data_IF_107501712562
#
_entry.id   IF_107501712562
#
_cell.length_a   1.000
_cell.length_b   1.000
_cell.length_c   1.000
_cell.angle_alpha   90.00
_cell.angle_beta   90.00
_cell.angle_gamma   90.00
#
_symmetry.space_group_name_H-M   'P 1'
#
loop_
_entity.id
_entity.type
_entity.pdbx_description
1 polymer ?
#
# COMPACT_ATOMS: atom_id res chain seq x y z
N UNK A 1 10.63 1.03 -10.92
CA UNK A 1 11.20 1.01 -9.30
C UNK A 1 9.43 1.78 -8.37
N UNK A 2 9.06 2.56 -9.26
CA UNK A 2 7.51 3.18 -8.01
C UNK A 2 6.44 2.33 -8.53
N UNK A 3 6.05 1.85 -9.53
CA UNK A 3 4.84 1.27 -10.29
C UNK A 3 5.26 -0.16 -10.15
N UNK A 4 5.97 -0.85 -10.70
CA UNK A 4 6.35 -2.37 -10.78
C UNK A 4 6.74 -3.33 -9.59
N UNK A 5 8.15 -3.05 -9.81
CA UNK A 5 9.38 -4.02 -7.99
C UNK A 5 9.72 -2.92 -7.76
N UNK A 6 10.84 -3.44 -6.78
CA UNK A 6 11.48 -2.77 -6.47
C UNK A 6 13.22 -2.80 -7.36
N UNK A 7 13.15 -3.87 -7.89
CA UNK A 7 14.05 -4.07 -9.08
C UNK A 7 13.07 -4.28 -10.12
N UNK A 8 12.92 -3.47 -11.01
CA UNK A 8 12.06 -3.70 -12.30
C UNK A 8 12.55 -4.73 -13.52
N UNK A 9 12.17 -5.61 -13.78
CA UNK A 9 12.34 -6.51 -15.13
C UNK A 9 13.37 -5.48 -16.13
N UNK A 10 14.20 -6.06 -16.48
CA UNK A 10 15.44 -4.49 -17.72
C UNK A 10 14.60 -5.01 -19.26
N UNK A 11 14.24 -5.72 -19.78
CA UNK A 11 13.07 -5.94 -20.37
C UNK A 11 12.19 -5.00 -20.48
N UNK A 12 11.32 -4.88 -19.42
CA UNK A 12 10.60 -3.39 -19.08
C UNK A 12 11.03 -1.90 -19.42
N UNK A 13 12.47 -2.34 -18.74
CA UNK A 13 12.67 -0.84 -18.74
C UNK A 13 13.88 -0.56 -20.27
N UNK A 14 14.04 -1.45 -20.84
CA UNK A 14 14.32 -1.18 -22.53
C UNK A 14 13.15 -1.29 -23.41
N UNK A 15 12.08 -1.73 -22.76
CA UNK A 15 10.86 -1.72 -23.87
C UNK A 15 10.42 -0.06 -23.30
N UNK A 16 10.56 0.77 -22.29
CA UNK A 16 9.74 1.72 -21.99
C UNK A 16 11.10 2.56 -22.87
N UNK A 17 12.40 2.15 -22.41
CA UNK A 17 13.31 3.13 -22.85
C UNK A 17 13.06 3.74 -24.19
N UNK A 18 12.84 2.46 -25.62
CA UNK A 18 12.62 2.36 -26.56
C UNK A 18 11.08 3.53 -27.08
N UNK A 19 10.28 2.92 -26.52
CA UNK A 19 9.33 3.65 -26.67
C UNK A 19 9.37 5.04 -25.94
N UNK A 20 10.27 5.84 -25.20
CA UNK A 20 10.44 7.15 -25.15
C UNK A 20 10.78 8.26 -25.71
N UNK A 21 12.12 6.63 -26.34
CA UNK A 21 12.94 7.45 -27.74
C UNK A 21 12.09 7.30 -29.09
N UNK A 22 11.29 6.64 -29.08
CA UNK A 22 10.74 6.93 -30.49
C UNK A 22 10.08 7.45 -30.60
N UNK A 23 9.05 8.10 -29.40
CA UNK A 23 8.39 9.46 -29.58
C UNK A 23 8.58 10.70 -28.54
N UNK A 24 9.95 10.83 -28.79
CA UNK A 24 11.05 12.48 -28.67
C UNK A 24 10.81 12.45 -27.46
N UNK A 25 10.11 11.82 -26.20
CA UNK A 25 10.11 11.97 -24.96
C UNK A 25 8.54 12.21 -24.58
N UNK A 26 7.74 11.55 -25.72
CA UNK A 26 6.75 11.44 -24.93
C UNK A 26 6.06 10.67 -23.46
N UNK A 27 5.79 11.32 -22.22
CA UNK A 27 4.90 10.32 -21.25
C UNK A 27 4.21 10.04 -20.91
N UNK A 28 3.17 10.10 -21.77
CA UNK A 28 1.71 9.26 -21.83
C UNK A 28 2.46 7.99 -22.68
N UNK A 29 3.05 8.11 -24.17
CA UNK A 29 3.16 6.64 -24.90
C UNK A 29 3.90 5.81 -23.57
N UNK A 30 5.15 6.56 -23.05
CA UNK A 30 6.45 5.62 -22.25
C UNK A 30 5.64 4.39 -21.08
N UNK A 31 4.27 5.64 -20.36
CA UNK A 31 3.71 4.72 -19.20
C UNK A 31 3.08 3.93 -19.96
N UNK A 32 1.83 3.90 -21.24
CA UNK A 32 1.55 3.30 -21.87
C UNK A 32 2.17 1.72 -22.20
N UNK A 33 3.47 1.40 -22.91
CA UNK A 33 4.33 0.88 -22.53
C UNK A 33 4.17 -0.11 -21.69
N UNK A 34 4.60 0.64 -20.26
CA UNK A 34 4.39 0.06 -19.22
C UNK A 34 3.44 -0.43 -18.73
N UNK A 35 2.00 -0.18 -18.58
CA UNK A 35 1.22 -0.38 -18.28
C UNK A 35 0.48 -1.28 -19.03
N UNK A 36 0.85 -1.79 -20.65
CA UNK A 36 -0.05 -2.75 -21.37
C UNK A 36 1.03 -4.19 -21.69
N UNK A 37 1.94 -3.71 -20.38
CA UNK A 37 3.09 -4.77 -20.98
C UNK A 37 3.02 -6.12 -19.52
N UNK A 38 3.07 -7.22 -20.18
CA UNK A 38 3.31 -9.10 -19.16
C UNK A 38 3.46 -8.49 -18.10
N UNK A 39 5.06 -8.25 -17.94
CA UNK A 39 5.59 -7.64 -16.52
C UNK A 39 5.06 -6.67 -15.50
N UNK A 40 4.20 -5.59 -16.36
CA UNK A 40 3.50 -4.89 -14.92
C UNK A 40 2.16 -5.99 -14.77
N UNK A 41 1.22 -6.52 -15.54
CA UNK A 41 0.61 -7.21 -14.98
C UNK A 41 0.52 -8.27 -13.79
N UNK A 42 2.21 -8.65 -13.84
CA UNK A 42 2.37 -10.16 -13.68
C UNK A 42 3.14 -9.58 -11.87
N UNK A 43 3.46 -7.75 -11.59
CA UNK A 43 3.71 -7.35 -10.83
C UNK A 43 2.75 -6.95 -9.65
N UNK A 44 1.45 -6.68 -10.06
CA UNK A 44 0.46 -6.71 -9.73
C UNK A 44 0.06 -7.26 -8.36
N UNK A 45 -0.03 -6.74 -7.35
CA UNK A 45 -0.11 -6.98 -5.79
C UNK A 45 1.25 -7.11 -4.97
N UNK A 46 2.28 -7.03 -5.83
CA UNK A 46 4.00 -7.43 -5.40
C UNK A 46 4.48 -6.08 -4.65
N UNK A 47 4.19 -4.74 -5.41
CA UNK A 47 4.92 -4.70 -4.45
C UNK A 47 4.10 -3.19 -3.06
N UNK A 48 5.24 -3.67 -2.18
CA UNK A 48 5.08 -3.19 -0.71
C UNK A 48 4.72 -1.66 -0.50
N UNK A 49 3.23 -1.55 0.19
CA UNK A 49 2.63 -0.24 0.90
C UNK A 49 4.13 0.45 1.35
N UNK A 50 4.23 1.66 1.19
CA UNK A 50 5.29 2.87 2.26
C UNK A 50 4.00 3.00 3.20
N UNK A 51 4.62 3.44 4.53
CA UNK A 51 3.55 3.66 5.17
C UNK A 51 2.73 4.88 5.01
N UNK A 52 2.51 5.70 3.91
CA UNK A 52 1.88 6.66 2.99
C UNK A 52 0.36 5.69 2.69
N UNK A 53 1.27 5.17 1.65
CA UNK A 53 0.20 4.38 1.22
C UNK A 53 -0.06 3.44 1.72
N UNK A 54 -0.24 3.00 2.17
CA UNK A 54 -0.98 1.59 3.50
C UNK A 54 -1.89 2.66 4.36
N UNK A 55 -0.80 3.78 4.87
CA UNK A 55 -2.13 4.84 5.92
C UNK A 55 -3.66 5.01 5.04
N UNK A 56 -3.29 5.51 3.91
CA UNK A 56 -4.07 6.38 2.89
C UNK A 56 -5.22 4.94 2.72
N UNK A 57 -4.75 3.72 1.82
CA UNK A 57 -5.73 3.00 1.49
C UNK A 57 -6.31 2.28 2.92
N UNK A 58 -5.63 2.34 4.48
CA UNK A 58 -6.32 1.48 5.42
C UNK A 58 -7.53 2.51 5.82
N UNK A 59 -7.37 3.71 5.60
CA UNK A 59 -8.22 4.76 5.94
C UNK A 59 -9.48 4.80 5.08
N UNK A 60 -9.33 4.98 4.09
CA UNK A 60 -10.20 5.10 2.68
C UNK A 60 -10.79 3.75 2.74
N UNK A 61 -10.22 2.11 3.30
CA UNK A 61 -11.12 1.22 2.90
C UNK A 61 -12.42 1.52 4.04
N UNK A 62 -11.86 1.83 5.28
CA UNK A 62 -12.35 1.89 6.51
C UNK A 62 -13.79 3.07 6.63
N UNK A 63 -13.20 4.10 5.77
CA UNK A 63 -14.30 5.34 6.26
C UNK A 63 -15.06 5.40 5.09
N UNK A 64 -14.76 4.85 3.90
CA UNK A 64 -15.34 4.84 2.63
C UNK A 64 -15.96 6.33 2.43
N UNK A 65 -16.96 6.67 2.21
CA UNK A 65 -17.57 8.24 1.62
C UNK A 65 -17.37 8.98 3.56
N UNK A 66 -17.20 8.55 4.19
CA UNK A 66 -17.55 9.41 5.41
C UNK A 66 -16.11 9.93 5.71
N UNK A 67 -16.64 11.42 6.18
CA UNK A 67 -15.68 12.78 6.61
C UNK A 67 -14.93 12.66 7.81
N UNK A 68 -13.08 12.52 7.53
CA UNK A 68 -12.60 12.37 8.65
C UNK A 68 -12.05 13.45 9.68
N UNK A 69 -13.00 13.15 10.97
CA UNK A 69 -12.51 14.34 11.50
C UNK A 69 -11.03 14.69 11.96
N UNK A 70 -10.39 16.32 12.40
CA UNK A 70 -9.52 16.71 12.80
C UNK A 70 -8.94 16.00 13.16
N UNK A 71 -9.31 15.19 14.34
CA UNK A 71 -8.35 14.76 15.41
C UNK A 71 -8.31 13.31 14.40
N UNK A 72 -8.95 12.59 13.56
CA UNK A 72 -8.67 11.56 12.96
C UNK A 72 -7.44 11.90 11.99
N UNK A 73 -7.12 12.72 11.13
CA UNK A 73 -6.11 13.40 10.46
C UNK A 73 -5.08 13.71 11.65
N UNK A 74 -5.14 14.34 12.68
CA UNK A 74 -3.62 14.16 13.20
C UNK A 74 -3.13 12.95 13.78
N UNK A 75 -4.16 12.43 14.31
CA UNK A 75 -3.64 10.65 14.51
C UNK A 75 -3.04 10.16 13.00
N UNK A 76 -3.36 10.37 12.29
CA UNK A 76 -2.30 9.99 10.94
C UNK A 76 -1.63 10.32 10.54
N UNK A 77 -1.29 11.35 10.64
CA UNK A 77 0.28 12.32 10.35
C UNK A 77 1.07 11.99 11.80
N UNK A 78 0.56 11.56 13.09
CA UNK A 78 1.71 11.32 14.17
C UNK A 78 2.07 9.55 14.02
N UNK A 79 0.73 8.90 13.20
CA UNK A 79 1.58 7.25 13.06
C UNK A 79 1.83 7.22 11.65
N UNK A 80 1.75 7.77 10.98
CA UNK A 80 2.82 8.17 9.60
C UNK A 80 4.66 8.60 10.17
N UNK A 81 4.35 9.41 11.44
CA UNK A 81 5.89 9.77 11.88
C UNK A 81 6.57 8.69 12.58
N UNK A 82 5.40 7.57 12.98
CA UNK A 82 5.84 6.47 13.95
C UNK A 82 6.57 5.40 13.00
N UNK A 83 5.83 5.24 12.27
CA UNK A 83 5.99 4.58 10.97
C UNK A 83 7.63 4.76 9.63
N UNK A 84 8.22 6.09 10.09
CA UNK A 84 9.65 6.72 9.64
C UNK A 84 9.23 7.44 7.94
N UNK A 85 7.67 7.64 8.24
CA UNK A 85 7.46 8.61 6.93
C UNK A 85 6.61 10.01 7.73
N UNK A 86 7.42 10.95 8.35
CA UNK A 86 6.77 12.08 8.92
C UNK A 86 6.04 12.80 7.04
N UNK A 87 5.15 13.22 7.64
CA UNK A 87 4.83 14.50 5.60
C UNK A 87 5.68 15.45 5.84
N UNK A 88 6.56 15.75 4.93
CA UNK A 88 7.11 16.74 4.63
C UNK A 88 8.79 16.58 5.48
N UNK A 89 8.79 15.85 6.66
CA UNK A 89 9.89 15.67 7.38
C UNK A 89 11.20 15.08 6.74
N UNK A 90 11.30 14.77 5.36
CA UNK A 90 12.26 14.26 5.19
C UNK A 90 13.28 15.21 4.57
N UNK A 91 14.59 15.38 5.49
CA UNK A 91 15.44 16.25 5.26
C UNK A 91 16.20 16.66 4.39
N UNK A 92 16.40 15.10 3.09
CA UNK A 92 17.21 15.79 2.08
C UNK A 92 16.35 15.68 0.49
N UNK A 93 16.89 15.90 -0.51
CA UNK A 93 15.39 16.26 -1.66
C UNK A 93 15.34 15.04 -2.84
N UNK A 94 15.97 14.03 -2.05
CA UNK A 94 15.97 12.11 -2.82
C UNK A 94 14.74 11.77 -2.41
N UNK A 95 14.14 12.12 -1.18
CA UNK A 95 12.71 12.01 -1.02
C UNK A 95 12.75 10.56 -0.29
N UNK A 96 11.27 10.00 -0.22
CA UNK A 96 11.54 8.43 0.65
C UNK A 96 11.60 7.40 0.03
N UNK A 97 11.83 6.42 0.71
CA UNK A 97 12.91 5.24 0.10
C UNK A 97 11.28 4.37 -0.67
N UNK A 98 11.58 4.06 -1.76
CA UNK A 98 10.80 2.90 -2.40
C UNK A 98 10.83 1.47 -2.07
N UNK A 99 11.76 0.83 -1.76
CA UNK A 99 12.42 -0.49 -1.52
C UNK A 99 11.39 -0.92 -0.48
N UNK A 100 10.70 -2.15 -0.82
CA UNK A 100 10.12 -2.92 0.53
C UNK A 100 11.08 -2.84 2.28
N UNK A 101 13.01 -3.22 1.58
CA UNK A 101 13.53 -3.74 3.31
C UNK A 101 13.41 -2.17 3.70
N UNK A 102 13.26 -1.21 3.36
CA UNK A 102 13.05 0.14 4.00
C UNK A 102 12.22 0.35 5.17
N UNK A 103 10.59 0.07 4.73
CA UNK A 103 9.51 -0.12 5.39
C UNK A 103 9.25 -1.23 5.66
N UNK A 104 10.19 -2.41 6.21
CA UNK A 104 9.59 -3.49 7.28
C UNK A 104 10.35 -3.87 8.38
N UNK A 105 11.07 -3.09 8.84
CA UNK A 105 11.09 -3.21 10.72
C UNK A 105 10.40 -3.57 10.99
N UNK A 106 10.93 -4.31 12.53
CA UNK A 106 9.98 -4.60 13.31
C UNK A 106 9.04 -3.40 13.60
N UNK A 107 9.71 -2.33 14.41
CA UNK A 107 9.14 -1.23 14.96
C UNK A 107 7.92 -0.88 13.91
N UNK A 108 8.31 -0.57 12.78
CA UNK A 108 7.31 -0.19 11.68
C UNK A 108 5.90 -1.14 11.37
N UNK A 109 6.43 -2.67 11.91
CA UNK A 109 5.48 -3.53 11.52
C UNK A 109 4.34 -3.51 12.77
N UNK A 110 5.00 -2.95 13.96
CA UNK A 110 4.20 -2.83 15.32
C UNK A 110 3.52 -1.68 14.88
N UNK A 111 3.77 -0.70 14.23
CA UNK A 111 3.00 0.63 14.05
C UNK A 111 1.85 0.04 13.36
N UNK A 112 2.27 -0.54 12.31
CA UNK A 112 1.27 -0.69 11.07
C UNK A 112 -0.06 -1.45 11.71
N UNK A 113 0.15 -2.55 12.76
CA UNK A 113 -0.56 -3.45 13.21
C UNK A 113 -1.66 -2.32 14.56
N UNK A 114 -0.93 -1.61 15.14
CA UNK A 114 -1.40 -0.52 15.80
C UNK A 114 -2.67 0.47 15.02
N UNK A 115 -2.09 0.70 14.05
CA UNK A 115 -3.19 1.80 12.76
C UNK A 115 -4.12 0.37 12.86
N UNK A 116 -3.57 -0.67 12.41
CA UNK A 116 -4.97 -1.36 11.75
C UNK A 116 -5.88 -1.59 13.03
N UNK A 117 -5.63 -2.09 14.27
CA UNK A 117 -6.15 -1.87 15.14
C UNK A 117 -7.10 -0.72 15.28
N UNK A 118 -6.52 0.36 15.75
CA UNK A 118 -7.19 1.49 15.53
C UNK A 118 -8.18 1.88 14.35
N UNK A 119 -7.65 1.69 13.40
CA UNK A 119 -8.80 2.05 12.31
C UNK A 119 -9.94 0.43 12.45
N UNK A 120 -9.64 -0.79 12.35
CA UNK A 120 -10.60 -1.79 12.31
C UNK A 120 -11.72 -1.46 13.46
N UNK A 121 -11.45 -1.77 13.92
CA UNK A 121 -11.95 -1.63 15.77
C UNK A 121 -12.91 -0.49 15.61
N UNK A 122 -12.43 0.46 14.58
CA UNK A 122 -13.90 1.57 15.08
C UNK A 122 -15.29 1.30 14.31
N UNK A 123 -15.24 0.58 13.51
CA UNK A 123 -16.50 0.15 12.70
C UNK A 123 -16.67 -1.48 13.59
N UNK A 124 -18.49 -1.41 13.67
CA UNK A 124 -18.95 -2.96 14.22
C UNK A 124 -19.27 -3.53 12.97
N UNK A 125 -19.41 -3.39 12.07
CA UNK A 125 -19.67 -4.33 10.79
C UNK A 125 -18.07 -4.43 10.12
N UNK A 126 -17.99 -6.04 9.48
CA UNK A 126 -16.63 -6.20 8.67
C UNK A 126 -16.79 -4.76 7.70
N UNK A 127 -15.17 -4.02 7.18
CA UNK A 127 -14.99 -3.56 6.66
C UNK A 127 -15.93 -3.45 5.28
N UNK A 128 -15.34 -4.94 4.46
CA UNK A 128 -15.90 -5.08 2.64
C UNK A 128 -16.18 -6.79 2.74
N UNK A 129 -17.32 -7.11 2.68
CA UNK A 129 -17.54 -8.55 2.22
C UNK A 129 -16.84 -8.46 0.62
N UNK A 130 -16.43 -7.50 -0.17
CA UNK A 130 -15.63 -7.20 -1.83
C UNK A 130 -14.65 -6.55 -1.24
N UNK A 131 -13.65 -7.83 -1.27
CA UNK A 131 -12.44 -7.40 -1.34
C UNK A 131 -11.66 -6.81 -2.56
N UNK A 132 -11.02 -5.53 -2.37
CA UNK A 132 -10.46 -5.29 -3.91
C UNK A 132 -9.03 -5.78 -4.53
N UNK A 133 -8.63 -7.34 -3.31
CA UNK A 133 -7.56 -8.12 -3.93
C UNK A 133 -7.44 -9.40 -3.24
N UNK A 134 -7.17 -10.43 -4.65
CA UNK A 134 -7.26 -11.66 -4.02
C UNK A 134 -6.38 -12.22 -2.75
N UNK A 135 -6.69 -12.70 -1.79
CA UNK A 135 -6.42 -13.25 -0.85
C UNK A 135 -5.87 -14.45 -0.93
N UNK A 136 -4.77 -14.87 -0.39
CA UNK A 136 -4.08 -16.30 0.01
C UNK A 136 -5.01 -17.56 1.11
N UNK A 137 -4.73 -18.73 1.10
CA UNK A 137 -5.75 -19.43 1.49
C UNK A 137 -5.18 -19.56 2.94
N UNK A 138 -3.91 -18.79 3.06
CA UNK A 138 -3.77 -18.85 4.97
C UNK A 138 -4.18 -17.53 5.42
N UNK A 139 -4.55 -16.61 4.35
CA UNK A 139 -4.92 -15.55 4.80
C UNK A 139 -6.42 -15.46 5.24
N UNK A 140 -6.99 -16.20 4.45
CA UNK A 140 -8.75 -16.76 4.32
C UNK A 140 -8.84 -17.59 5.54
N UNK A 141 -8.16 -18.39 5.67
CA UNK A 141 -8.00 -19.08 7.02
C UNK A 141 -7.86 -18.93 8.47
N UNK A 142 -7.04 -17.42 8.59
CA UNK A 142 -6.91 -16.46 9.61
C UNK A 142 -7.69 -15.96 9.56
N UNK A 143 -8.66 -15.18 8.75
CA UNK A 143 -9.89 -14.83 8.58
C UNK A 143 -11.35 -15.26 9.24
N UNK A 144 -11.17 -16.64 8.53
CA UNK A 144 -12.26 -17.54 8.79
C UNK A 144 -12.23 -17.70 10.54
N UNK A 145 -11.36 -17.76 11.49
CA UNK A 145 -10.97 -17.48 12.84
C UNK A 145 -11.28 -16.63 13.75
N UNK A 146 -11.58 -15.23 13.18
CA UNK A 146 -11.73 -13.88 13.99
C UNK A 146 -13.39 -14.53 14.57
N UNK A 147 -13.30 -14.04 15.75
CA UNK A 147 -14.09 -14.32 17.01
C UNK A 147 -15.46 -13.25 16.74
N UNK A 148 -15.23 -12.04 15.92
CA UNK A 148 -16.10 -10.56 15.76
C UNK A 148 -15.71 -9.77 14.50
N UNK A 149 -15.98 -8.76 13.84
CA UNK A 149 -16.07 -8.07 13.27
C UNK A 149 -14.83 -7.27 13.11
N UNK A 150 -14.69 -6.87 14.16
CA UNK A 150 -13.61 -6.13 14.70
C UNK A 150 -11.93 -6.25 14.22
N UNK A 151 -12.28 -7.85 14.97
CA UNK A 151 -10.72 -8.97 14.96
C UNK A 151 -10.38 -8.97 13.20
N UNK A 152 -11.61 -9.62 13.05
CA UNK A 152 -11.45 -9.65 11.37
C UNK A 152 -11.04 -8.58 10.70
N UNK A 153 -11.19 -7.08 11.02
CA UNK A 153 -11.10 -5.98 10.13
C UNK A 153 -9.28 -5.86 10.54
N UNK A 154 -9.01 -5.83 11.60
CA UNK A 154 -7.75 -6.03 11.91
C UNK A 154 -6.56 -7.02 11.63
N UNK A 155 -7.21 -8.22 11.34
CA UNK A 155 -6.46 -8.99 10.72
C UNK A 155 -6.00 -9.44 9.29
N UNK A 156 -7.44 -8.47 8.19
CA UNK A 156 -7.47 -8.13 6.99
C UNK A 156 -6.10 -7.02 6.84
N UNK A 157 -6.46 -5.66 7.66
CA UNK A 157 -5.50 -4.71 7.29
C UNK A 157 -4.20 -5.27 7.74
N UNK A 158 -3.79 -5.99 8.27
CA UNK A 158 -2.87 -6.50 9.28
C UNK A 158 -1.88 -7.31 8.03
N UNK A 159 -2.85 -7.67 6.80
CA UNK A 159 -2.74 -9.12 5.94
C UNK A 159 -1.07 -8.70 4.95
N UNK A 160 -0.77 -9.75 4.58
CA UNK A 160 0.71 -8.84 3.70
C UNK A 160 -0.21 -8.77 2.11
N UNK A 161 -1.62 -8.99 1.96
CA UNK A 161 -2.16 -8.69 0.91
C UNK A 161 -2.76 -7.34 0.96
N UNK A 162 -3.10 -6.87 1.95
CA UNK A 162 -3.47 -5.67 2.02
C UNK A 162 -1.97 -4.65 2.04
N UNK A 163 -0.84 -5.14 2.70
CA UNK A 163 0.22 -4.33 2.82
C UNK A 163 0.65 -4.20 1.35
N UNK A 164 0.37 -4.78 0.59
CA UNK A 164 0.87 -4.73 -0.55
C UNK A 164 -0.15 -4.18 -1.83
N UNK A 165 0.43 -3.58 -3.26
CA UNK A 165 -0.39 -2.88 -4.35
C UNK A 165 -0.15 -3.48 -5.62
#
# INVERSE_FOLDING_TARGET
>A
MHFVADDPPEALVERMARAFRASEGDIALTLRAMFESPEFRASLGGKFKDPLHYMVSAVRFAAADQVIPREGVERMINALAGMGQPLYGRPTPDGYPLTRTEWTSPGQLATRFEVARGVGYRRAGRLSDELPMPLSDTTRQTLSKASDPREWNLLLLSSPEFMSR
#
